data_IF_824676417026
#
_entry.id   IF_824676417026
#
_cell.length_a   1.000
_cell.length_b   1.000
_cell.length_c   1.000
_cell.angle_alpha   90.00
_cell.angle_beta   90.00
_cell.angle_gamma   90.00
#
_symmetry.space_group_name_H-M   'P 1'
#
loop_
_entity.id
_entity.type
_entity.pdbx_description
1 polymer ?
#
# COMPACT_ATOMS: atom_id res chain seq x y z
N UNK A 1 2.86 -6.83 10.97
CA UNK A 1 3.15 -5.26 9.94
C UNK A 1 2.94 -4.27 10.84
N UNK A 2 3.82 -3.34 10.43
CA UNK A 2 3.70 -2.18 11.65
C UNK A 2 2.54 -1.14 10.28
N UNK A 3 1.95 -0.44 10.97
CA UNK A 3 0.67 0.62 10.49
C UNK A 3 1.41 2.05 10.65
N UNK A 4 1.14 3.03 9.57
CA UNK A 4 1.84 4.61 9.98
C UNK A 4 3.16 4.70 9.56
N UNK A 5 4.03 3.85 9.45
CA UNK A 5 5.39 3.67 9.22
C UNK A 5 6.09 3.13 8.36
N UNK A 6 7.14 3.90 7.79
CA UNK A 6 8.08 3.15 7.20
C UNK A 6 8.15 1.80 7.55
N UNK A 7 8.62 0.63 6.76
CA UNK A 7 9.88 -0.42 7.33
C UNK A 7 10.37 -1.40 6.49
N UNK A 8 10.86 -2.29 6.87
CA UNK A 8 11.80 -3.24 5.95
C UNK A 8 11.55 -5.01 6.13
N UNK A 9 11.59 -5.12 4.83
CA UNK A 9 10.95 -6.83 5.13
C UNK A 9 12.05 -7.61 4.63
N UNK A 10 12.35 -8.83 4.76
CA UNK A 10 12.56 -9.80 3.86
C UNK A 10 11.50 -10.51 3.52
N UNK A 11 11.15 -10.67 2.36
CA UNK A 11 9.82 -11.23 1.45
C UNK A 11 9.91 -12.57 0.40
N UNK A 12 9.08 -13.43 0.19
CA UNK A 12 9.10 -14.14 -1.04
C UNK A 12 7.94 -13.66 -1.80
N UNK A 13 7.97 -13.51 -2.81
CA UNK A 13 6.74 -12.95 -3.89
C UNK A 13 5.70 -14.10 -4.30
N UNK A 14 4.62 -14.45 -3.91
CA UNK A 14 3.57 -15.24 -3.98
C UNK A 14 2.79 -15.43 -5.61
N UNK A 15 1.93 -14.23 -5.18
CA UNK A 15 0.89 -14.35 -6.81
C UNK A 15 0.73 -13.00 -7.14
N UNK A 16 0.56 -11.89 -8.14
CA UNK A 16 0.50 -11.07 -8.86
C UNK A 16 -0.83 -11.00 -9.16
N UNK A 17 -1.74 -9.88 -8.96
CA UNK A 17 -3.16 -9.72 -9.69
C UNK A 17 -3.05 -7.95 -9.63
N UNK A 18 -3.32 -7.71 -10.95
CA UNK A 18 -3.56 -6.37 -11.45
C UNK A 18 -4.93 -5.97 -11.53
N UNK A 19 -5.00 -4.77 -10.88
CA UNK A 19 -6.32 -4.20 -11.42
C UNK A 19 -6.24 -2.84 -12.23
N UNK A 20 -7.07 -2.70 -13.11
CA UNK A 20 -7.10 -1.33 -13.94
C UNK A 20 -7.59 0.21 -12.92
N UNK A 21 -6.86 0.74 -12.45
CA UNK A 21 -7.64 2.72 -11.91
C UNK A 21 -7.45 3.26 -13.01
N UNK A 22 -8.92 3.85 -13.53
CA UNK A 22 -8.36 4.90 -14.53
C UNK A 22 -7.81 4.77 -15.46
N UNK A 23 -7.76 3.82 -15.91
CA UNK A 23 -6.32 3.27 -17.15
C UNK A 23 -5.03 3.50 -16.88
N UNK A 24 -4.68 3.64 -15.31
CA UNK A 24 -3.34 3.23 -14.95
C UNK A 24 -3.22 1.67 -14.05
N UNK A 25 -2.71 1.00 -14.30
CA UNK A 25 -2.40 -0.61 -13.77
C UNK A 25 -2.07 -0.11 -12.09
N UNK A 26 -2.66 -0.78 -11.42
CA UNK A 26 -2.23 -1.12 -10.01
C UNK A 26 -1.73 -2.60 -9.78
N UNK A 27 -0.90 -2.98 -8.77
CA UNK A 27 -0.42 -4.59 -8.67
C UNK A 27 -0.83 -4.62 -7.42
N UNK A 28 -1.20 -5.86 -6.87
CA UNK A 28 -1.10 -6.53 -5.96
C UNK A 28 -0.23 -7.82 -5.87
N UNK A 29 0.54 -7.66 -4.92
CA UNK A 29 1.90 -8.90 -4.99
C UNK A 29 1.23 -9.54 -3.38
N UNK A 30 0.75 -10.76 -3.29
CA UNK A 30 0.68 -11.16 -2.01
C UNK A 30 1.85 -11.94 -1.76
N UNK A 31 2.84 -11.68 -0.67
CA UNK A 31 4.18 -11.86 -0.23
C UNK A 31 4.82 -12.48 0.96
N UNK A 32 5.14 -13.67 1.19
CA UNK A 32 5.47 -13.86 2.75
C UNK A 32 6.50 -13.69 3.00
N UNK A 33 6.12 -12.97 3.85
CA UNK A 33 7.22 -12.44 5.08
C UNK A 33 7.70 -13.87 5.78
N UNK A 34 9.45 -13.95 5.89
CA UNK A 34 10.33 -14.22 6.55
C UNK A 34 10.03 -14.61 8.23
N UNK A 35 9.27 -13.24 8.81
CA UNK A 35 8.70 -13.31 10.41
C UNK A 35 7.70 -13.71 10.25
N UNK A 36 6.91 -12.83 9.51
CA UNK A 36 5.79 -12.49 9.84
C UNK A 36 4.41 -12.45 9.17
N UNK A 37 4.47 -14.09 9.02
CA UNK A 37 3.43 -14.66 7.55
C UNK A 37 3.38 -13.99 6.63
N UNK A 38 2.02 -14.29 5.87
CA UNK A 38 1.42 -13.63 4.42
C UNK A 38 1.01 -12.44 4.83
N UNK A 39 1.32 -11.67 3.82
CA UNK A 39 0.52 -10.33 3.88
C UNK A 39 0.66 -9.39 2.28
N UNK A 40 -0.50 -8.36 1.90
CA UNK A 40 -0.74 -7.96 0.35
C UNK A 40 0.77 -6.78 0.45
N UNK A 41 1.35 -6.94 -0.56
CA UNK A 41 2.03 -4.97 -1.31
C UNK A 41 1.48 -4.78 -2.05
N UNK A 42 0.85 -3.78 -2.63
CA UNK A 42 0.63 -2.62 -3.31
C UNK A 42 1.55 -1.76 -4.09
N UNK A 43 1.27 -2.19 -5.49
CA UNK A 43 2.13 -1.33 -6.44
C UNK A 43 1.49 -0.40 -6.92
N UNK A 44 1.43 0.73 -6.86
CA UNK A 44 1.03 2.28 -7.77
C UNK A 44 1.24 1.75 -8.94
N UNK A 45 0.24 2.92 -9.96
CA UNK A 45 0.75 2.12 -11.62
C UNK A 45 1.90 3.10 -11.72
N UNK A 46 2.81 4.01 -11.16
CA UNK A 46 3.81 4.65 -11.42
C UNK A 46 5.21 4.11 -10.90
N UNK A 47 4.68 3.35 -10.00
CA UNK A 47 6.21 2.51 -9.57
C UNK A 47 6.67 1.13 -9.77
N UNK A 48 7.81 0.79 -10.16
CA UNK A 48 8.13 -0.67 -10.94
C UNK A 48 8.61 -1.61 -10.28
N UNK A 49 9.65 -0.98 -9.31
CA UNK A 49 10.55 -2.07 -8.70
C UNK A 49 10.30 -3.60 -8.26
N UNK A 50 8.92 -3.49 -7.95
CA UNK A 50 8.80 -5.26 -7.48
C UNK A 50 7.71 -6.16 -8.42
N UNK A 51 7.82 -5.40 -9.87
CA UNK A 51 6.78 -5.82 -10.84
C UNK A 51 8.29 -7.25 -11.49
N UNK A 52 8.99 -6.80 -11.18
CA UNK A 52 10.10 -7.32 -11.89
C UNK A 52 10.76 -8.78 -10.79
N UNK A 53 10.65 -8.91 -9.78
CA UNK A 53 10.80 -9.69 -8.44
C UNK A 53 10.18 -11.27 -9.37
N UNK A 54 11.19 -12.10 -9.28
CA UNK A 54 10.64 -13.60 -9.12
C UNK A 54 9.75 -14.07 -7.97
N UNK A 55 8.72 -14.94 -8.70
CA UNK A 55 7.87 -15.84 -7.79
C UNK A 55 8.68 -16.67 -7.27
N UNK A 56 8.71 -16.85 -5.52
CA UNK A 56 9.85 -18.10 -4.91
C UNK A 56 11.03 -17.78 -4.76
N UNK A 57 12.01 -16.27 -5.14
CA UNK A 57 13.02 -15.73 -4.47
C UNK A 57 12.74 -14.98 -3.34
N UNK A 58 13.43 -14.90 -2.84
CA UNK A 58 13.85 -14.02 -1.77
C UNK A 58 13.96 -12.56 -1.81
N UNK A 59 13.28 -11.82 -1.54
CA UNK A 59 14.20 -9.86 -1.86
C UNK A 59 13.89 -9.18 -0.06
N UNK A 60 14.84 -8.22 -0.22
CA UNK A 60 14.49 -7.17 0.73
C UNK A 60 13.95 -6.50 -0.18
N UNK A 61 12.69 -5.89 0.66
CA UNK A 61 12.03 -4.17 0.48
C UNK A 61 12.32 -3.71 1.74
N UNK A 62 12.71 -2.54 1.50
CA UNK A 62 13.53 -1.25 2.01
C UNK A 62 12.49 -0.18 1.91
N UNK A 63 11.61 0.76 3.15
CA UNK A 63 11.12 1.61 2.87
C UNK A 63 9.54 1.18 2.40
N UNK A 64 9.02 0.61 2.44
CA UNK A 64 7.45 -0.23 2.68
C UNK A 64 7.08 1.05 2.97
N UNK A 65 6.08 1.75 2.81
CA UNK A 65 4.65 2.44 3.21
C UNK A 65 3.62 1.42 4.41
N UNK A 66 3.53 0.95 5.31
CA UNK A 66 2.71 0.33 6.24
C UNK A 66 1.26 1.02 6.15
N UNK A 67 1.12 0.76 5.69
CA UNK A 67 -1.15 1.15 5.71
C UNK A 67 -2.39 0.09 6.39
N UNK A 68 -3.10 0.61 7.04
CA UNK A 68 -4.46 -0.26 7.42
C UNK A 68 -5.10 -0.35 5.98
N UNK A 69 -5.84 -1.34 5.91
CA UNK A 69 -7.13 -1.20 5.39
C UNK A 69 -8.30 0.67 5.31
N UNK A 70 -8.39 0.89 4.61
CA UNK A 70 -9.54 2.22 4.71
C UNK A 70 -10.52 0.96 5.72
N UNK A 71 -10.91 2.14 6.07
CA UNK A 71 -12.21 1.95 7.19
C UNK A 71 -13.10 2.60 6.62
N UNK A 72 -14.52 1.77 6.68
CA UNK A 72 -15.67 2.07 6.55
C UNK A 72 -16.17 3.52 6.93
N UNK A 73 -16.97 4.45 5.76
CA UNK A 73 -17.26 5.85 5.83
C UNK A 73 -18.29 5.59 7.44
N UNK A 74 -17.68 6.39 8.62
CA UNK A 74 -18.17 6.50 9.40
C UNK A 74 -18.50 7.71 9.59
N UNK A 75 -19.75 8.60 10.00
CA UNK A 75 -20.65 10.05 10.55
C UNK A 75 -19.82 10.67 9.76
N UNK A 76 -18.45 11.00 8.79
CA UNK A 76 -18.20 12.12 7.85
C UNK A 76 -19.38 12.90 7.19
N UNK A 77 -18.77 13.94 7.18
CA UNK A 77 -19.49 14.65 6.12
C UNK A 77 -19.16 14.28 4.30
N UNK A 78 -20.31 14.06 3.35
CA UNK A 78 -20.73 14.11 2.21
C UNK A 78 -19.22 14.96 1.23
N UNK A 79 -18.58 14.34 0.75
CA UNK A 79 -17.53 15.12 -0.11
C UNK A 79 -18.24 16.90 -0.62
N UNK A 80 -17.46 17.62 -0.91
CA UNK A 80 -18.33 18.91 -1.29
C UNK A 80 -18.48 18.61 -3.07
N UNK A 81 -17.25 17.99 -3.28
CA UNK A 81 -16.97 18.13 -5.05
C UNK A 81 -18.02 17.00 -5.52
N UNK A 82 -18.65 16.14 -4.81
CA UNK A 82 -19.21 14.85 -5.71
C UNK A 82 -20.35 14.24 -4.61
N UNK A 83 -20.57 15.30 -3.41
CA UNK A 83 -21.82 14.27 -2.08
C UNK A 83 -22.18 12.99 -2.03
N UNK A 84 -20.11 12.15 -2.36
CA UNK A 84 -20.09 10.90 -2.14
C UNK A 84 -19.95 10.58 -0.37
N UNK A 85 -19.75 9.62 -0.25
CA UNK A 85 -19.57 9.24 1.00
C UNK A 85 -17.59 9.44 1.23
N UNK A 86 -17.14 9.83 2.35
CA UNK A 86 -15.78 10.04 3.17
C UNK A 86 -15.06 9.03 3.85
N UNK A 87 -14.32 8.95 3.85
CA UNK A 87 -13.69 8.13 5.02
C UNK A 87 -12.51 8.61 5.47
N UNK A 88 -12.06 8.21 7.22
CA UNK A 88 -10.51 9.03 7.64
C UNK A 88 -9.54 8.62 6.71
N UNK A 89 -8.57 8.94 6.50
CA UNK A 89 -7.59 9.13 5.59
C UNK A 89 -6.41 7.55 6.21
N UNK A 90 -5.84 7.02 5.73
CA UNK A 90 -4.76 6.19 6.12
C UNK A 90 -3.31 6.28 5.38
N UNK A 91 -1.94 5.67 5.66
CA UNK A 91 -0.77 5.97 5.18
C UNK A 91 -0.98 5.05 3.66
N UNK A 92 -1.84 5.05 3.09
CA UNK A 92 -2.25 4.63 1.42
C UNK A 92 -2.05 5.90 0.72
N UNK A 93 -2.94 6.16 1.33
CA UNK A 93 -3.93 7.52 0.76
C UNK A 93 -2.54 9.04 0.45
N UNK A 94 -1.20 8.37 0.95
CA UNK A 94 -0.31 9.64 0.82
C UNK A 94 0.66 9.35 -0.19
N UNK A 95 0.56 8.02 -0.70
CA UNK A 95 1.48 7.53 -1.66
C UNK A 95 0.87 8.18 -3.14
N UNK A 96 -0.37 7.52 -3.77
CA UNK A 96 -0.93 7.65 -4.62
C UNK A 96 -2.46 7.42 -4.60
N UNK A 97 -3.59 8.28 -4.98
CA UNK A 97 -4.54 7.98 -5.04
C UNK A 97 -5.33 6.57 -5.62
N UNK A 98 -4.23 6.05 -6.64
CA UNK A 98 -5.17 4.80 -7.22
C UNK A 98 -4.65 3.38 -6.43
N UNK A 99 -4.15 3.68 -5.66
CA UNK A 99 -3.31 3.14 -4.64
C UNK A 99 -4.99 2.56 -3.66
N UNK A 100 -5.89 3.66 -3.19
CA UNK A 100 -7.07 3.39 -2.35
C UNK A 100 -7.98 2.95 -3.15
N UNK A 101 -7.96 3.52 -4.60
CA UNK A 101 -8.98 2.64 -5.63
C UNK A 101 -8.63 1.22 -5.67
N UNK A 102 -7.30 0.85 -5.57
CA UNK A 102 -6.87 -0.49 -6.12
C UNK A 102 -7.23 -1.32 -5.15
N UNK A 103 -7.57 -0.63 -3.33
CA UNK A 103 -7.04 -1.61 -1.95
C UNK A 103 -9.16 -2.09 -2.71
N UNK A 104 -9.87 -1.00 -2.36
CA UNK A 104 -11.25 -1.20 -2.37
C UNK A 104 -11.28 -2.14 -3.44
N UNK A 105 -11.22 -2.24 -4.92
CA UNK A 105 -11.31 -2.93 -5.97
C UNK A 105 -10.83 -4.21 -6.03
N UNK A 106 -9.71 -4.57 -5.23
CA UNK A 106 -9.06 -6.16 -4.72
C UNK A 106 -9.19 -6.77 -3.61
N UNK A 107 -10.45 -5.86 -2.97
CA UNK A 107 -11.46 -6.12 -1.75
C UNK A 107 -10.38 -5.84 -0.62
N UNK A 108 -9.15 -5.54 -0.18
CA UNK A 108 -7.96 -5.70 0.71
C UNK A 108 -8.72 -5.22 2.39
N UNK A 109 -8.90 -6.19 3.44
CA UNK A 109 -9.37 -5.77 3.91
C UNK A 109 -8.68 -5.67 5.44
N UNK A 110 -7.49 -6.06 4.70
CA UNK A 110 -6.12 -6.77 6.43
C UNK A 110 -5.24 -5.16 5.86
N UNK A 111 -4.50 -4.93 6.84
CA UNK A 111 -3.23 -4.43 6.92
C UNK A 111 -2.38 -4.75 5.30
N UNK A 112 -1.81 -3.39 4.96
CA UNK A 112 -1.05 -4.06 3.55
C UNK A 112 0.03 -3.14 3.79
N UNK A 113 1.17 -3.31 3.04
CA UNK A 113 2.31 -2.54 2.15
C UNK A 113 2.17 -1.91 1.37
N UNK A 114 2.40 -0.39 1.03
CA UNK A 114 2.41 -0.22 -0.54
C UNK A 114 4.43 0.52 -0.68
N UNK A 115 4.14 0.15 -1.95
CA UNK A 115 5.40 0.15 -2.84
C UNK A 115 5.36 2.19 -3.06
N UNK A 116 6.20 3.04 -2.81
CA UNK A 116 6.73 4.43 -2.83
C UNK A 116 7.62 4.31 -3.95
N UNK A 117 7.95 5.68 -4.28
CA UNK A 117 9.05 6.06 -5.26
C UNK A 117 10.53 5.89 -4.53
N UNK A 118 10.33 6.09 -2.95
CA UNK A 118 11.17 5.46 -1.79
C UNK A 118 11.93 4.21 -1.70
N UNK A 119 10.67 3.40 -2.36
CA UNK A 119 11.23 1.81 -1.86
C UNK A 119 11.98 1.32 -2.40
N UNK A 120 13.10 0.62 -2.17
CA UNK A 120 14.22 -0.23 -2.78
C UNK A 120 14.03 -1.55 -3.11
N UNK A 121 14.01 -2.60 -4.03
CA UNK A 121 13.93 -4.16 -3.62
C UNK A 121 15.63 -4.80 -3.85
N UNK A 122 15.83 -4.96 -3.41
CA UNK A 122 17.65 -5.74 -3.55
C UNK A 122 16.85 -7.20 -3.01
N UNK A 123 18.22 -8.02 -3.39
CA UNK A 123 18.16 -9.35 -3.49
C UNK A 123 18.83 -9.25 -1.74
N UNK A 124 18.14 -10.26 -0.78
CA UNK A 124 19.19 -9.66 0.67
C UNK A 124 20.54 -10.94 0.45
N UNK A 125 21.46 -9.99 1.25
CA UNK A 125 22.72 -10.80 1.59
C UNK A 125 22.50 -10.94 2.92
N UNK A 126 23.31 -12.10 3.41
CA UNK A 126 22.86 -12.58 4.96
C UNK A 126 22.56 -11.84 5.83
N UNK A 127 23.04 -10.15 5.67
CA UNK A 127 23.40 -9.22 6.63
C UNK A 127 21.84 -8.34 6.90
N UNK A 128 21.17 -8.24 5.82
CA UNK A 128 19.60 -7.18 5.34
C UNK A 128 18.77 -7.71 6.80
N UNK A 129 18.60 -6.79 7.27
CA UNK A 129 17.66 -7.38 8.84
C UNK A 129 17.03 -5.96 8.41
N UNK A 130 15.15 -6.80 9.21
CA UNK A 130 14.05 -6.31 8.89
C UNK A 130 14.18 -5.11 9.73
N UNK A 131 13.91 -4.04 9.59
CA UNK A 131 13.78 -2.58 10.30
C UNK A 131 12.41 -2.10 10.05
N UNK A 132 12.23 -1.61 11.35
CA UNK A 132 10.52 -0.52 11.37
C UNK A 132 11.64 1.16 11.46
N UNK A 133 10.90 1.64 10.66
CA UNK A 133 11.28 3.27 10.34
C UNK A 133 11.08 3.95 10.78
N UNK A 134 10.89 5.61 10.28
CA UNK A 134 10.23 6.55 10.54
C UNK A 134 8.70 6.47 10.31
N UNK A 135 8.10 7.60 11.12
CA UNK A 135 6.49 7.55 10.77
C UNK A 135 6.49 7.80 9.25
N UNK A 136 5.07 7.60 8.53
CA UNK A 136 5.31 8.04 7.46
C UNK A 136 4.64 9.63 7.43
N UNK A 137 4.10 10.62 6.64
CA UNK A 137 3.56 11.68 6.30
C UNK A 137 2.08 11.26 7.47
N UNK A 138 1.78 12.35 7.81
CA UNK A 138 0.49 12.30 7.73
C UNK A 138 -0.52 12.51 7.22
N UNK A 139 -1.62 11.25 7.48
CA UNK A 139 -2.40 10.58 6.31
C UNK A 139 -4.04 12.23 6.23
N UNK A 140 -4.39 12.09 5.08
CA UNK A 140 -5.23 13.23 5.11
C UNK A 140 -6.43 13.08 6.15
N UNK A 141 -7.29 13.99 6.98
CA UNK A 141 -8.27 13.94 7.76
C UNK A 141 -9.58 12.93 7.04
N UNK A 142 -9.93 13.29 5.96
CA UNK A 142 -11.12 12.35 5.14
C UNK A 142 -10.67 12.52 3.73
N UNK A 143 -11.45 11.28 3.23
CA UNK A 143 -10.81 11.11 2.12
C UNK A 143 -12.02 10.77 1.00
N UNK A 144 -12.27 11.19 0.09
CA UNK A 144 -13.65 10.93 -0.72
C UNK A 144 -13.90 9.23 -1.46
N UNK A 145 -14.15 8.39 -1.70
CA UNK A 145 -13.69 6.87 -1.88
C UNK A 145 -14.20 7.29 -3.76
N UNK A 146 -15.00 8.11 -3.46
CA UNK A 146 -15.57 8.25 -5.31
C UNK A 146 -14.57 9.09 -6.15
N UNK A 147 -14.15 9.91 -5.30
CA UNK A 147 -13.64 11.21 -6.05
C UNK A 147 -11.78 11.01 -5.46
N UNK A 148 -11.49 10.21 -4.47
CA UNK A 148 -10.51 10.40 -4.38
C UNK A 148 -9.61 11.63 -3.94
N UNK A 149 -10.19 12.20 -3.69
CA UNK A 149 -9.93 13.94 -3.42
C UNK A 149 -9.73 13.77 -2.02
N UNK A 150 -8.87 14.61 -1.27
CA UNK A 150 -8.89 15.08 0.29
C UNK A 150 -10.05 16.26 0.57
N UNK A 151 -10.67 15.74 1.51
CA UNK A 151 -11.75 16.57 1.66
C UNK A 151 -10.95 17.49 2.69
N UNK A 152 -10.66 18.93 2.90
CA UNK A 152 -10.12 19.60 3.83
C UNK A 152 -11.72 20.14 4.95
#
# INVERSE_FOLDING_TARGET
>A
MPVGRLFDRQVTPITRRGVDVEGRRAVRIAVRDRADGDFPVLVPPDVSPLITAEPGRWYHLADLVGSAAPAPPVGEAPCPDCGGPTRSGCAGDTVDPAVSRAVIRLGIVEPFAVVSSRTTVTRPDETTDDRTGSPVDDPPASVCDACVSVVA
#
